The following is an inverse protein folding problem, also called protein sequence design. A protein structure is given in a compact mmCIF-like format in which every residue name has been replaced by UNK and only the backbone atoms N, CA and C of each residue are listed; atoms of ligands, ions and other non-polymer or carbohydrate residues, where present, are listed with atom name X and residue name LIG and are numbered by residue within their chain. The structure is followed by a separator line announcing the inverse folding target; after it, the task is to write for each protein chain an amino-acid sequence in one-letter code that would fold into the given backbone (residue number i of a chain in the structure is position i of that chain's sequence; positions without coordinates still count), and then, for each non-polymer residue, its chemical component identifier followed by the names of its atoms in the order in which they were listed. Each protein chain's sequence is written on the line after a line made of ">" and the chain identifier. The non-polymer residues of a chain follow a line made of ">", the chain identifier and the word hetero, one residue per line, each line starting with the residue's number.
data_IF_905445475902
#
_entry.id   IF_905445475902
#
_cell.length_a   1.000
_cell.length_b   1.000
_cell.length_c   1.000
_cell.angle_alpha   90.00
_cell.angle_beta   90.00
_cell.angle_gamma   90.00
#
_symmetry.space_group_name_H-M   'P 1'
#
loop_
_entity.id
_entity.type
_entity.pdbx_description
1 polymer ?
#
# COMPACT_ATOMS: atom_id res chain seq x y z
N UNK A 1 -10.29 20.15 -16.58
CA UNK A 1 -8.94 20.45 -15.70
C UNK A 1 -8.54 18.95 -14.82
N UNK A 2 -7.00 19.18 -14.85
CA UNK A 2 -7.04 17.74 -14.20
C UNK A 2 -7.53 18.03 -12.23
N UNK A 3 -7.58 16.19 -12.35
CA UNK A 3 -8.29 15.74 -10.77
C UNK A 3 -6.91 16.01 -10.00
N UNK A 4 -7.39 16.10 -8.66
CA UNK A 4 -6.81 16.20 -7.55
C UNK A 4 -5.61 15.36 -7.28
N UNK A 5 -5.86 14.22 -7.70
CA UNK A 5 -5.10 13.00 -7.89
C UNK A 5 -3.98 13.34 -9.01
N UNK A 6 -4.78 13.65 -9.89
CA UNK A 6 -3.35 14.08 -11.47
C UNK A 6 -2.50 15.00 -11.08
N UNK A 7 -3.14 16.02 -10.19
CA UNK A 7 -1.91 16.88 -10.42
C UNK A 7 -1.00 16.48 -9.01
N UNK A 8 -1.58 15.51 -8.09
CA UNK A 8 -0.44 15.33 -7.25
C UNK A 8 0.38 14.21 -7.73
N UNK A 9 -0.22 13.36 -8.66
CA UNK A 9 1.26 12.34 -9.45
C UNK A 9 1.97 13.06 -10.42
N UNK A 10 1.35 14.62 -10.88
CA UNK A 10 2.21 15.20 -11.61
C UNK A 10 3.28 16.20 -10.59
N UNK A 11 3.47 15.83 -9.28
CA UNK A 11 4.29 16.84 -8.65
C UNK A 11 3.73 18.46 -8.56
N UNK A 12 2.49 18.62 -9.05
CA UNK A 12 1.76 19.50 -8.48
C UNK A 12 0.88 20.58 -7.36
N UNK A 13 0.99 21.78 -7.02
CA UNK A 13 -0.03 21.33 -5.68
C UNK A 13 -1.99 20.84 -5.82
N UNK A 14 -2.17 20.14 -5.07
CA UNK A 14 -2.87 19.45 -4.94
C UNK A 14 -3.74 19.55 -3.57
N UNK A 15 -5.07 19.41 -3.54
CA UNK A 15 -5.42 19.34 -2.06
C UNK A 15 -6.17 18.01 -1.95
N UNK A 16 -5.07 17.81 -0.66
CA UNK A 16 -4.96 16.05 -0.35
C UNK A 16 -6.53 16.15 0.24
N UNK A 17 -7.47 16.81 0.75
CA UNK A 17 -8.85 16.42 1.09
C UNK A 17 -9.87 16.22 0.33
N UNK A 18 -9.73 16.22 -0.89
CA UNK A 18 -10.48 16.00 -2.30
C UNK A 18 -11.08 14.83 -1.87
N UNK A 19 -12.14 14.50 -2.33
CA UNK A 19 -13.01 13.12 -2.20
C UNK A 19 -12.59 11.82 -2.82
N UNK A 20 -11.73 11.93 -4.18
CA UNK A 20 -11.38 10.71 -4.60
C UNK A 20 -9.87 10.47 -4.40
N UNK A 21 -8.83 11.48 -3.23
CA UNK A 21 -7.71 11.19 -2.30
C UNK A 21 -8.47 10.51 -0.98
N UNK A 22 -9.34 10.67 -0.56
CA UNK A 22 -9.90 10.31 0.59
C UNK A 22 -10.78 9.10 0.60
N UNK A 23 -10.82 8.62 -0.43
CA UNK A 23 -11.40 7.44 -1.21
C UNK A 23 -9.92 6.48 -1.31
N UNK A 24 -9.48 6.68 -1.98
CA UNK A 24 -7.79 5.95 -1.70
C UNK A 24 -7.24 5.76 -0.52
N UNK A 25 -7.48 6.95 0.48
CA UNK A 25 -6.98 6.82 1.68
C UNK A 25 -7.42 5.76 3.09
N UNK A 26 -8.79 5.89 2.59
CA UNK A 26 -10.13 4.95 3.20
C UNK A 26 -9.75 3.50 2.76
N UNK A 27 -9.33 3.68 1.61
CA UNK A 27 -8.99 2.06 0.63
C UNK A 27 -7.64 1.24 1.26
N UNK A 28 -6.29 1.65 1.41
CA UNK A 28 -6.07 1.75 1.85
C UNK A 28 -5.61 1.36 3.31
N UNK A 29 -6.26 2.05 4.27
CA UNK A 29 -6.49 1.98 5.52
C UNK A 29 -7.25 0.82 5.74
N UNK A 30 -8.37 0.11 5.27
CA UNK A 30 -8.66 -1.13 4.93
C UNK A 30 -8.04 -2.18 4.96
N UNK A 31 -7.27 -2.05 3.96
CA UNK A 31 -5.75 -2.83 3.57
C UNK A 31 -5.18 -2.60 4.53
N UNK A 32 -4.11 -2.04 4.97
CA UNK A 32 -3.21 -2.09 6.08
C UNK A 32 -3.89 -2.58 7.34
N UNK A 33 -5.14 -2.76 7.50
CA UNK A 33 -5.70 -3.16 8.57
C UNK A 33 -5.47 -5.23 8.49
N UNK A 34 -6.04 -5.06 7.46
CA UNK A 34 -6.34 -6.64 6.85
C UNK A 34 -4.37 -6.94 6.81
N UNK A 35 -3.43 -6.19 6.77
CA UNK A 35 -2.06 -6.50 6.25
C UNK A 35 -1.37 -6.93 7.83
N UNK A 36 -1.83 -6.01 8.73
CA UNK A 36 -1.33 -5.71 9.83
C UNK A 36 -1.79 -6.93 10.94
N UNK A 37 -2.89 -7.20 10.55
CA UNK A 37 -3.55 -8.45 11.61
C UNK A 37 -2.93 -9.26 11.46
N UNK A 38 -1.93 -10.04 10.57
CA UNK A 38 -1.19 -11.04 9.98
C UNK A 38 0.10 -11.44 10.87
N UNK A 39 -0.06 -10.49 11.54
CA UNK A 39 1.29 -10.64 12.47
C UNK A 39 1.02 -11.39 13.68
N UNK A 40 -0.61 -11.28 14.22
CA UNK A 40 -1.24 -12.00 15.01
C UNK A 40 -1.42 -14.21 14.68
N UNK A 41 -1.24 -14.06 13.43
CA UNK A 41 -1.77 -15.70 12.35
C UNK A 41 -0.61 -16.10 12.52
N UNK A 42 -0.40 -16.71 13.32
CA UNK A 42 0.76 -18.02 13.57
C UNK A 42 0.49 -19.19 12.57
N UNK A 43 1.90 -19.18 11.64
CA UNK A 43 1.87 -20.14 10.53
C UNK A 43 1.43 -19.68 9.12
N UNK A 44 0.61 -18.48 9.36
CA UNK A 44 0.66 -17.70 7.90
C UNK A 44 2.03 -17.93 7.20
N UNK A 45 1.50 -18.69 5.92
CA UNK A 45 2.78 -18.68 4.55
C UNK A 45 3.01 -17.17 4.08
N UNK A 46 4.15 -17.60 3.90
CA UNK A 46 5.28 -16.19 3.44
C UNK A 46 4.64 -16.03 2.31
N UNK A 47 4.29 -16.81 1.43
CA UNK A 47 3.36 -16.17 0.21
C UNK A 47 2.26 -15.99 0.58
N UNK A 48 1.25 -15.88 1.11
CA UNK A 48 0.15 -15.36 1.75
C UNK A 48 0.08 -14.34 1.82
N UNK A 49 1.57 -13.77 2.68
CA UNK A 49 1.54 -12.25 3.05
C UNK A 49 2.05 -11.65 1.87
N UNK A 50 2.84 -12.19 1.06
CA UNK A 50 3.35 -11.66 -0.25
C UNK A 50 2.11 -11.25 -1.72
N UNK A 51 0.89 -12.24 -1.46
CA UNK A 51 -0.24 -11.87 -2.41
C UNK A 51 -1.02 -10.22 -1.47
N UNK A 52 -0.49 -10.57 -0.53
CA UNK A 52 -1.37 -9.70 0.36
C UNK A 52 -0.58 -8.34 0.18
N UNK A 53 0.70 -8.07 -0.24
CA UNK A 53 1.40 -6.94 -0.38
C UNK A 53 0.93 -6.47 -1.56
N UNK A 54 1.07 -7.43 -2.51
CA UNK A 54 0.61 -7.40 -4.27
C UNK A 54 -0.29 -6.78 -4.47
N UNK A 55 -1.61 -7.20 -3.36
CA UNK A 55 -2.94 -6.08 -3.42
C UNK A 55 -3.21 -4.80 -3.10
N UNK A 56 -2.11 -4.27 -2.02
CA UNK A 56 -2.26 -2.90 -1.81
C UNK A 56 -1.01 -2.12 -2.44
N UNK A 57 0.12 -2.61 -2.79
CA UNK A 57 1.19 -1.85 -3.44
C UNK A 57 1.30 -1.54 -4.48
N UNK A 58 1.74 -0.67 -5.19
CA UNK A 58 1.83 -0.99 -7.19
C UNK A 58 2.92 -1.84 -7.37
N UNK A 59 3.57 -2.37 -6.47
CA UNK A 59 4.58 -3.89 -7.55
C UNK A 59 5.38 -4.12 -6.18
N UNK A 60 5.26 -5.64 -5.97
CA UNK A 60 6.28 -6.35 -4.94
C UNK A 60 6.78 -7.48 -5.97
N UNK A 61 8.33 -7.23 -6.01
CA UNK A 61 9.24 -7.97 -5.90
C UNK A 61 9.34 -9.37 -5.55
N UNK A 62 9.77 -10.35 -6.16
CA UNK A 62 10.07 -11.93 -6.05
C UNK A 62 10.86 -11.70 -4.49
N UNK A 63 10.49 -12.85 -3.42
CA UNK A 63 11.27 -12.30 -1.79
C UNK A 63 10.86 -11.68 -1.34
N UNK A 64 10.30 -10.08 -1.59
CA UNK A 64 10.21 -8.97 -0.84
C UNK A 64 9.02 -9.35 0.39
N UNK A 65 9.71 -9.39 1.63
CA UNK A 65 9.06 -8.93 2.62
C UNK A 65 9.03 -7.87 3.56
N UNK A 66 7.88 -7.92 4.16
CA UNK A 66 7.59 -6.41 5.04
C UNK A 66 6.87 -6.79 6.47
N UNK A 67 7.64 -6.83 7.40
CA UNK A 67 7.24 -7.56 8.63
C UNK A 67 6.25 -6.03 9.07
N UNK A 68 5.06 -7.17 9.21
CA UNK A 68 4.08 -6.03 10.12
C UNK A 68 4.42 -4.91 11.41
N UNK A 69 4.09 -4.23 11.86
CA UNK A 69 2.18 -3.57 11.26
C UNK A 69 3.68 -2.97 10.30
N UNK A 70 2.80 -2.80 9.03
CA UNK A 70 3.02 -1.03 7.78
C UNK A 70 1.53 -0.05 8.03
N UNK A 71 2.26 0.86 7.58
CA UNK A 71 1.82 2.51 7.52
C UNK A 71 1.98 2.89 5.98
N UNK A 72 1.22 3.39 5.39
CA UNK A 72 1.47 3.96 4.14
C UNK A 72 0.14 4.76 3.65
N UNK A 73 -0.18 5.83 2.94
CA UNK A 73 -1.36 6.82 2.57
C UNK A 73 -2.02 6.14 1.56
N UNK A 74 -1.20 5.44 0.37
CA UNK A 74 -1.72 5.12 -0.51
C UNK A 74 -1.41 3.66 -1.23
N UNK A 75 -0.76 3.37 -0.65
CA UNK A 75 -0.17 1.90 -1.33
C UNK A 75 0.52 2.05 -2.93
N UNK A 76 -0.42 2.18 -3.56
CA UNK A 76 -0.23 2.36 -4.86
C UNK A 76 1.34 2.75 -5.64
N UNK A 77 1.70 3.93 -4.92
CA UNK A 77 3.33 4.68 -5.05
C UNK A 77 4.19 4.23 -4.26
N UNK A 78 4.12 3.09 -4.19
CA UNK A 78 5.14 2.79 -3.61
C UNK A 78 5.00 0.76 -4.18
N UNK A 79 6.99 0.82 -4.50
CA UNK A 79 7.18 0.08 -5.77
C UNK A 79 8.26 -0.76 -5.12
N UNK A 80 8.28 -2.21 -4.32
CA UNK A 80 9.37 -2.99 -3.63
C UNK A 80 10.18 -3.23 -4.93
N UNK A 81 11.36 -3.78 -4.68
CA UNK A 81 12.33 -4.48 -5.57
C UNK A 81 11.83 -5.84 -4.98
N UNK A 82 12.87 -6.41 -5.68
CA UNK A 82 13.19 -7.90 -5.16
C UNK A 82 13.72 -8.32 -3.99
N UNK A 83 13.98 -9.24 -3.47
CA UNK A 83 14.29 -9.44 -1.85
C UNK A 83 14.39 -8.56 -0.78
N UNK A 84 13.66 -7.45 -1.15
CA UNK A 84 13.48 -6.05 -0.54
C UNK A 84 12.97 -6.51 1.04
N UNK A 85 13.27 -5.91 2.27
CA UNK A 85 13.20 -6.41 3.64
C UNK A 85 13.04 -5.15 4.47
N UNK A 86 12.00 -5.06 5.18
CA UNK A 86 11.28 -4.22 6.00
C UNK A 86 10.68 -4.87 7.55
#
# INVERSE_FOLDING_TARGET
>A
MPTEKQKMLAGGLYHAGDPELQADQAAAQRWMARYNDTAARVGLDRAARHRLLAEGLGTVGEGAVVRPPFHCDYGYNIHLGRDVFM
#
